data_IF_278959268381
#
_entry.id   IF_278959268381
#
_cell.length_a   1.000
_cell.length_b   1.000
_cell.length_c   1.000
_cell.angle_alpha   90.00
_cell.angle_beta   90.00
_cell.angle_gamma   90.00
#
_symmetry.space_group_name_H-M   'P 1'
#
loop_
_entity.id
_entity.type
_entity.pdbx_description
1 polymer ?
#
# COMPACT_ATOMS: atom_id res chain seq x y z
N UNK A 1 -1.97 13.84 22.31
CA UNK A 1 -2.59 12.78 21.54
C UNK A 1 -2.43 12.60 20.25
N UNK A 2 -1.83 11.63 19.35
CA UNK A 2 -1.81 12.06 18.14
C UNK A 2 -1.62 10.72 17.23
N UNK A 3 -2.61 9.83 17.75
CA UNK A 3 -2.97 8.45 16.68
C UNK A 3 -4.66 8.28 16.69
N UNK A 4 -4.74 8.17 15.63
CA UNK A 4 -6.30 7.35 15.35
C UNK A 4 -6.39 6.25 15.10
N UNK A 5 -6.67 5.36 15.55
CA UNK A 5 -7.10 4.22 14.83
C UNK A 5 -8.66 3.54 14.25
N UNK A 6 -8.59 3.32 12.74
CA UNK A 6 -9.81 2.86 12.54
C UNK A 6 -9.70 1.14 12.11
N UNK A 7 -10.62 0.69 13.00
CA UNK A 7 -11.07 -0.84 12.62
C UNK A 7 -11.82 -0.95 11.70
N UNK A 8 -12.24 -2.78 11.71
CA UNK A 8 -12.92 -2.59 10.39
C UNK A 8 -13.18 -2.10 9.17
N UNK A 9 -11.69 -1.60 8.34
CA UNK A 9 -11.29 -0.24 7.34
C UNK A 9 -10.31 -1.56 6.18
N UNK A 10 -10.59 -1.68 5.27
CA UNK A 10 -10.12 -2.89 3.90
C UNK A 10 -9.50 -2.05 3.14
N UNK A 11 -8.11 -1.74 3.40
CA UNK A 11 -6.95 -1.02 2.32
C UNK A 11 -7.46 -1.41 0.88
N UNK A 12 -7.66 -1.14 -0.20
CA UNK A 12 -7.98 -1.28 -1.15
C UNK A 12 -9.88 -1.83 -1.92
N UNK A 13 -10.51 -2.17 -0.63
CA UNK A 13 -11.80 -2.00 -0.63
C UNK A 13 -12.71 -0.90 -0.22
N UNK A 14 -12.64 -0.36 0.75
CA UNK A 14 -13.63 0.48 1.90
C UNK A 14 -12.58 1.68 1.73
N UNK A 15 -10.80 2.05 1.40
CA UNK A 15 -10.23 3.09 1.19
C UNK A 15 -9.47 2.98 0.07
N UNK A 16 -9.10 3.45 -0.78
CA UNK A 16 -8.05 3.50 -1.90
C UNK A 16 -6.57 3.85 -1.41
N UNK A 17 -5.16 2.69 -1.43
CA UNK A 17 -4.29 3.15 -1.21
C UNK A 17 -3.89 5.09 -1.54
N UNK A 18 -4.48 4.71 -3.62
CA UNK A 18 -3.68 6.46 -3.62
C UNK A 18 -4.53 7.81 -2.90
N UNK A 19 -5.95 7.47 -2.50
CA UNK A 19 -6.26 8.67 -1.56
C UNK A 19 -5.46 8.68 -0.07
N UNK A 20 -4.92 7.30 0.16
CA UNK A 20 -3.84 7.64 1.39
C UNK A 20 -2.57 8.52 1.09
N UNK A 21 -2.01 8.07 -0.29
CA UNK A 21 -1.04 8.93 -0.38
C UNK A 21 -1.09 10.15 -0.61
N UNK A 22 -2.47 10.47 -1.08
CA UNK A 22 -2.87 11.85 -1.53
C UNK A 22 -2.93 13.29 0.00
N UNK A 23 -3.70 12.33 0.99
CA UNK A 23 -4.35 12.54 1.85
C UNK A 23 -2.97 13.23 3.54
N UNK A 24 -1.68 11.91 3.42
CA UNK A 24 -0.46 12.09 4.29
C UNK A 24 0.69 12.25 3.63
N UNK A 25 1.53 12.66 4.42
CA UNK A 25 2.90 12.83 3.21
C UNK A 25 3.82 11.85 3.75
N UNK A 26 3.37 10.71 4.60
CA UNK A 26 4.08 9.61 4.04
C UNK A 26 3.21 8.15 4.64
N UNK A 27 3.09 7.01 3.84
CA UNK A 27 2.00 6.12 4.39
C UNK A 27 3.32 4.89 4.20
N UNK A 28 3.20 4.19 6.16
CA UNK A 28 3.47 2.51 6.65
C UNK A 28 2.85 1.69 5.97
N UNK A 29 3.40 0.45 5.77
CA UNK A 29 1.94 -0.74 4.92
C UNK A 29 2.76 -2.33 5.85
N UNK A 30 2.22 -2.15 6.74
CA UNK A 30 2.47 -3.25 7.63
C UNK A 30 1.18 -4.21 7.13
N UNK A 31 1.02 -4.47 6.19
CA UNK A 31 0.39 -5.97 5.91
C UNK A 31 0.99 -7.57 6.18
N UNK A 32 0.57 -8.13 6.59
CA UNK A 32 1.77 -9.25 7.03
C UNK A 32 2.02 -10.02 5.83
N UNK A 33 2.26 -11.49 5.86
CA UNK A 33 2.53 -11.98 4.62
C UNK A 33 0.84 -12.50 3.85
N UNK A 34 0.36 -10.93 3.51
CA UNK A 34 -0.94 -11.33 2.54
C UNK A 34 -0.55 -10.66 1.04
N UNK A 35 0.12 -10.27 0.55
CA UNK A 35 0.42 -9.62 -0.79
C UNK A 35 1.61 -9.22 -0.62
N UNK A 36 2.84 -10.33 -1.82
CA UNK A 36 4.13 -9.25 -1.90
C UNK A 36 3.28 -7.89 -2.88
N UNK A 37 3.56 -6.35 -2.06
CA UNK A 37 3.57 -5.74 -2.90
C UNK A 37 4.34 -5.41 -3.94
N UNK A 38 3.66 -5.69 -5.32
CA UNK A 38 4.82 -5.26 -6.36
C UNK A 38 4.70 -3.75 -5.89
N UNK A 39 6.52 -3.44 -5.94
CA UNK A 39 6.99 -2.47 -5.29
C UNK A 39 6.70 -1.52 -6.47
N UNK A 40 6.27 -1.26 -7.56
CA UNK A 40 5.75 -0.43 -8.74
C UNK A 40 7.22 -0.15 -9.25
N UNK A 41 7.92 -0.61 -8.96
CA UNK A 41 9.41 0.24 -9.63
C UNK A 41 9.58 -0.26 -11.36
N UNK A 42 9.63 1.00 -11.69
CA UNK A 42 10.01 0.86 -13.35
C UNK A 42 10.92 0.24 -13.66
N UNK A 43 10.58 -1.10 -14.54
CA UNK A 43 11.18 -2.24 -14.63
C UNK A 43 11.07 -3.35 -13.74
N UNK A 44 9.91 -3.61 -13.28
CA UNK A 44 9.17 -5.06 -13.03
C UNK A 44 8.67 -5.93 -13.82
N UNK A 45 8.63 -5.21 -14.65
CA UNK A 45 7.72 -6.50 -16.32
C UNK A 45 8.60 -6.29 -17.18
N UNK A 46 10.52 -6.03 -16.91
CA UNK A 46 11.25 -6.37 -18.06
C UNK A 46 11.57 -8.18 -18.31
N UNK A 47 11.19 -8.59 -19.60
CA UNK A 47 10.97 -9.78 -20.61
C UNK A 47 12.42 -10.26 -20.38
N UNK A 48 12.73 -10.93 -19.69
CA UNK A 48 14.23 -11.91 -19.23
C UNK A 48 14.17 -12.31 -18.17
N UNK A 49 13.42 -13.22 -17.74
CA UNK A 49 14.40 -14.35 -16.85
C UNK A 49 14.60 -15.37 -17.49
N UNK A 50 15.74 -15.69 -17.28
CA UNK A 50 16.77 -17.01 -17.34
C UNK A 50 16.69 -17.34 -16.25
#
# INVERSE_FOLDING_TARGET
MGIHFELNCEVGKDVSLDSLLEQYDAVFVGVGTYRSMKAGLPNEDAPGRL
#
